data_IF_250103174618
#
_entry.id   IF_250103174618
#
_cell.length_a   1.000
_cell.length_b   1.000
_cell.length_c   1.000
_cell.angle_alpha   90.00
_cell.angle_beta   90.00
_cell.angle_gamma   90.00
#
_symmetry.space_group_name_H-M   'P 1'
#
loop_
_entity.id
_entity.type
_entity.pdbx_description
1 polymer ?
#
# COMPACT_ATOMS: atom_id res chain seq x y z
N UNK A 1 33.29 15.96 -8.44
CA UNK A 1 33.69 14.57 -8.89
C UNK A 1 32.79 14.30 -9.90
N UNK A 2 33.19 13.72 -11.06
CA UNK A 2 32.23 13.25 -12.16
C UNK A 2 32.44 11.11 -12.65
N UNK A 3 31.38 10.24 -12.40
CA UNK A 3 32.25 9.50 -12.60
C UNK A 3 32.51 8.65 -13.55
N UNK A 4 33.55 7.71 -13.85
CA UNK A 4 33.98 6.97 -15.24
C UNK A 4 32.73 6.79 -15.84
N UNK A 5 32.97 6.25 -17.08
CA UNK A 5 31.85 6.10 -18.01
C UNK A 5 31.76 4.54 -17.23
N UNK A 6 32.53 3.62 -16.88
CA UNK A 6 32.73 2.17 -16.29
C UNK A 6 31.29 2.64 -15.22
N UNK A 7 31.45 3.44 -14.75
CA UNK A 7 30.94 3.98 -13.37
C UNK A 7 29.29 4.39 -13.75
N UNK A 8 29.17 4.97 -14.76
CA UNK A 8 27.84 4.91 -15.25
C UNK A 8 27.35 4.08 -15.74
N UNK A 9 28.21 2.80 -16.23
CA UNK A 9 27.15 1.74 -16.84
C UNK A 9 26.86 1.14 -15.49
N UNK A 10 27.42 1.21 -14.40
CA UNK A 10 27.62 0.56 -13.43
C UNK A 10 26.05 0.86 -12.65
N UNK A 11 25.93 2.52 -12.58
CA UNK A 11 24.36 3.15 -12.23
C UNK A 11 23.10 2.99 -13.46
N UNK A 12 23.44 2.73 -14.62
CA UNK A 12 22.37 2.43 -15.28
C UNK A 12 22.07 1.51 -14.95
N UNK A 13 22.64 0.21 -15.16
CA UNK A 13 22.36 -1.28 -14.90
C UNK A 13 21.67 -1.35 -13.34
N UNK A 14 22.31 -0.47 -12.34
CA UNK A 14 21.88 -0.91 -11.45
C UNK A 14 19.90 -0.24 -10.88
N UNK A 15 20.01 0.84 -11.57
CA UNK A 15 18.59 1.42 -11.96
C UNK A 15 17.44 0.37 -12.60
N UNK A 16 17.89 0.03 -13.86
CA UNK A 16 17.16 -0.71 -14.60
C UNK A 16 16.75 -2.22 -14.45
N UNK A 17 17.95 -3.01 -13.37
CA UNK A 17 17.52 -3.95 -12.20
C UNK A 17 16.59 -3.77 -11.38
N UNK A 18 16.56 -2.31 -10.84
CA UNK A 18 15.21 -2.59 -9.73
C UNK A 18 14.46 -1.15 -9.74
N UNK A 19 14.68 -0.86 -10.64
CA UNK A 19 13.84 0.47 -11.70
C UNK A 19 12.47 0.50 -10.89
N UNK A 20 11.59 -0.47 -10.22
CA UNK A 20 10.65 -1.11 -9.53
C UNK A 20 10.29 -0.55 -8.17
N UNK A 21 11.52 -0.76 -7.62
CA UNK A 21 12.05 -0.38 -6.20
C UNK A 21 12.32 1.60 -6.31
N UNK A 22 12.88 1.94 -7.05
CA UNK A 22 13.28 3.20 -7.46
C UNK A 22 12.26 4.27 -7.35
N UNK A 23 11.28 3.57 -8.92
CA UNK A 23 10.21 4.25 -8.72
C UNK A 23 8.77 4.35 -7.63
N UNK A 24 9.48 3.47 -6.52
CA UNK A 24 8.41 3.34 -5.36
C UNK A 24 7.07 2.55 -6.24
N UNK A 25 6.87 1.81 -6.85
CA UNK A 25 6.18 1.23 -7.88
C UNK A 25 5.51 -0.01 -7.24
N UNK A 26 4.16 -0.14 -6.32
CA UNK A 26 3.91 -0.99 -5.58
C UNK A 26 2.93 -2.27 -7.14
N UNK A 27 3.52 -3.04 -7.09
CA UNK A 27 3.68 -3.83 -8.55
C UNK A 27 3.19 -5.10 -7.61
N UNK A 28 3.71 -5.65 -6.76
CA UNK A 28 3.61 -7.21 -6.26
C UNK A 28 3.86 -7.59 -4.59
N UNK A 29 3.42 -7.96 -4.28
CA UNK A 29 3.64 -8.20 -2.81
C UNK A 29 4.12 -9.65 -2.39
N UNK A 30 5.56 -9.43 -2.33
CA UNK A 30 6.32 -10.59 -1.81
C UNK A 30 6.82 -11.07 -0.30
N UNK A 31 5.57 -12.12 0.04
CA UNK A 31 5.83 -12.17 1.52
C UNK A 31 6.93 -12.97 2.00
N UNK A 32 7.55 -12.63 3.37
CA UNK A 32 8.78 -13.15 3.54
C UNK A 32 8.22 -14.39 4.37
N UNK A 33 9.22 -15.59 3.95
CA UNK A 33 8.48 -16.63 5.14
C UNK A 33 8.75 -16.38 6.22
N UNK A 34 7.92 -17.31 6.93
CA UNK A 34 7.66 -16.99 8.12
C UNK A 34 7.82 -15.52 9.00
N UNK A 35 7.45 -14.48 8.02
CA UNK A 35 7.10 -13.14 8.46
C UNK A 35 5.49 -12.54 8.60
N UNK A 36 5.23 -12.70 10.08
CA UNK A 36 4.01 -12.23 10.25
C UNK A 36 4.10 -11.45 11.37
N UNK A 37 2.53 -10.76 10.90
CA UNK A 37 2.91 -9.38 11.72
C UNK A 37 1.60 -9.57 12.76
N UNK A 38 2.14 -9.55 14.47
CA UNK A 38 1.00 -10.01 15.48
C UNK A 38 0.71 -9.01 15.92
N UNK A 39 -0.12 -8.29 15.94
CA UNK A 39 -1.27 -7.31 16.47
C UNK A 39 -1.19 -7.99 18.38
N UNK A 40 -0.49 -6.85 19.22
CA UNK A 40 -1.13 -7.00 20.47
C UNK A 40 -2.02 -6.74 21.02
N UNK A 41 -3.31 -7.27 20.88
CA UNK A 41 -4.69 -6.84 20.81
C UNK A 41 -4.77 -7.31 22.83
N UNK A 42 -5.22 -6.35 23.48
CA UNK A 42 -5.53 -6.97 24.87
C UNK A 42 -6.52 -7.53 24.84
N UNK A 43 -6.99 -8.55 25.95
CA UNK A 43 -8.11 -9.48 26.14
C UNK A 43 -9.59 -9.00 25.58
N UNK A 44 -9.78 -7.75 26.93
CA UNK A 44 -10.97 -7.16 26.66
C UNK A 44 -11.16 -5.73 25.94
N UNK A 45 -10.66 -5.43 24.52
CA UNK A 45 -10.67 -4.76 23.43
C UNK A 45 -11.75 -4.97 22.30
N UNK A 46 -12.61 -4.02 22.46
CA UNK A 46 -13.61 -4.39 21.43
C UNK A 46 -13.39 -3.48 20.41
N UNK A 47 -13.62 -3.44 19.13
CA UNK A 47 -12.94 -3.56 17.47
C UNK A 47 -14.67 -2.93 17.26
N UNK A 48 -14.77 -1.91 16.75
CA UNK A 48 -16.20 -1.19 15.74
C UNK A 48 -15.87 -1.99 14.29
N UNK A 49 -17.09 -2.96 14.36
CA UNK A 49 -17.70 -3.42 12.83
C UNK A 49 -18.91 -3.22 12.38
N UNK A 50 -18.89 -1.73 12.61
CA UNK A 50 -19.53 -0.93 12.11
C UNK A 50 -18.51 -0.24 10.39
N UNK A 51 -19.03 -0.59 9.58
CA UNK A 51 -18.45 -0.15 8.46
C UNK A 51 -19.69 1.32 7.98
N UNK A 52 -18.87 2.28 8.67
CA UNK A 52 -19.14 3.89 8.15
C UNK A 52 -18.88 4.25 6.95
N UNK A 53 -19.54 4.60 5.92
CA UNK A 53 -19.56 5.63 4.56
C UNK A 53 -19.64 6.64 5.11
N UNK A 54 -18.48 7.26 5.04
CA UNK A 54 -17.73 8.93 5.10
C UNK A 54 -18.59 9.39 3.46
N UNK A 55 -18.80 10.52 3.43
CA UNK A 55 -19.22 11.55 2.29
C UNK A 55 -17.76 11.75 1.77
N UNK A 56 -16.84 11.31 0.65
CA UNK A 56 -16.16 11.64 0.21
C UNK A 56 -16.33 12.42 -1.30
N UNK A 57 -15.67 13.86 -1.35
CA UNK A 57 -15.78 14.44 -2.61
C UNK A 57 -15.64 13.78 -3.99
N UNK A 58 -16.73 13.88 -5.15
CA UNK A 58 -16.15 12.97 -6.24
C UNK A 58 -14.30 13.29 -6.60
N UNK A 59 -13.98 13.89 -6.83
CA UNK A 59 -12.55 14.25 -6.98
C UNK A 59 -11.87 13.51 -5.94
N UNK A 60 -11.88 13.19 -4.71
CA UNK A 60 -11.22 12.14 -3.49
C UNK A 60 -11.95 11.10 -3.68
N UNK A 61 -12.85 11.07 -4.30
CA UNK A 61 -13.34 9.26 -4.57
C UNK A 61 -12.67 8.34 -5.74
N UNK A 62 -12.26 9.22 -6.67
CA UNK A 62 -11.75 9.02 -8.16
C UNK A 62 -9.74 8.84 -7.64
N UNK A 63 -9.78 9.35 -6.92
CA UNK A 63 -8.40 8.91 -6.12
C UNK A 63 -8.01 7.73 -5.55
N UNK A 64 -8.95 7.78 -4.39
CA UNK A 64 -9.33 6.77 -3.84
C UNK A 64 -9.54 5.00 -4.77
N UNK A 65 -10.09 5.63 -5.73
CA UNK A 65 -10.78 4.00 -6.00
C UNK A 65 -9.35 3.39 -7.05
N UNK A 66 -8.86 4.45 -7.43
CA UNK A 66 -7.36 4.36 -8.45
C UNK A 66 -6.20 3.88 -7.14
N UNK A 67 -6.49 4.55 -6.53
CA UNK A 67 -5.26 4.10 -5.40
C UNK A 67 -5.86 2.61 -4.96
N UNK A 68 -6.65 2.28 -4.74
CA UNK A 68 -7.49 0.95 -4.22
C UNK A 68 -7.17 0.05 -5.50
N UNK A 69 -7.63 0.14 -6.72
CA UNK A 69 -7.82 -0.49 -7.68
C UNK A 69 -6.04 -1.45 -7.62
N UNK A 70 -5.15 -0.25 -7.76
CA UNK A 70 -3.87 -0.71 -7.85
C UNK A 70 -2.71 -1.42 -6.64
N UNK A 71 -3.49 -1.52 -5.29
CA UNK A 71 -2.96 -2.53 -4.20
C UNK A 71 -3.76 -3.78 -4.30
N UNK A 72 -5.06 -3.97 -5.67
CA UNK A 72 -6.08 -4.43 -5.51
C UNK A 72 -5.13 -5.59 -6.62
N UNK A 73 -4.68 -4.95 -7.81
CA UNK A 73 -3.64 -5.93 -8.76
C UNK A 73 -2.79 -6.10 -8.28
N UNK A 74 -1.62 -5.46 -7.35
CA UNK A 74 -0.97 -5.56 -6.44
C UNK A 74 -0.87 -6.86 -5.45
N UNK A 75 -2.07 -7.44 -5.61
CA UNK A 75 -2.65 -8.34 -4.61
C UNK A 75 -2.69 -8.35 -2.76
N UNK A 76 -2.34 -6.41 -2.38
CA UNK A 76 -1.86 -6.17 -0.91
C UNK A 76 -3.40 -6.16 -0.31
N UNK A 77 -4.22 -5.95 -1.37
CA UNK A 77 -6.11 -6.19 -0.46
C UNK A 77 -6.33 -7.18 -1.13
N UNK A 78 -7.63 -7.62 -0.18
CA UNK A 78 -8.52 -8.81 -1.31
C UNK A 78 -9.98 -8.28 -0.05
N UNK A 79 -10.29 -8.14 -1.06
CA UNK A 79 -11.92 -8.41 -1.11
C UNK A 79 -12.37 -9.33 0.15
N UNK A 80 -13.18 -9.27 1.15
CA UNK A 80 -13.58 -10.02 2.70
C UNK A 80 -15.49 -9.73 2.49
N UNK A 81 -16.10 -10.75 3.03
CA UNK A 81 -17.72 -10.93 2.86
C UNK A 81 -18.19 -9.73 4.05
N UNK A 82 -19.05 -9.14 4.45
CA UNK A 82 -19.37 -7.80 5.87
C UNK A 82 -19.56 -9.13 6.85
N UNK A 83 -19.36 -10.18 6.61
CA UNK A 83 -19.46 -11.49 7.67
C UNK A 83 -18.46 -11.68 8.36
N UNK A 84 -17.56 -11.27 7.67
CA UNK A 84 -15.81 -11.61 8.49
C UNK A 84 -15.36 -10.62 8.79
N UNK A 85 -15.74 -9.27 8.90
CA UNK A 85 -15.43 -8.46 9.78
C UNK A 85 -15.21 -8.30 11.01
N UNK A 86 -13.71 -8.56 11.24
CA UNK A 86 -13.44 -8.43 12.63
C UNK A 86 -13.05 -6.83 13.42
N UNK A 87 -13.23 -5.74 12.39
CA UNK A 87 -12.56 -4.84 12.69
C UNK A 87 -12.74 -3.57 11.51
N UNK A 88 -13.38 -2.48 11.59
CA UNK A 88 -13.27 -0.99 10.65
C UNK A 88 -12.68 0.17 10.95
N UNK A 89 -11.81 1.11 10.30
CA UNK A 89 -11.82 2.12 10.36
C UNK A 89 -12.04 2.77 9.85
N UNK A 90 -11.91 4.49 9.59
CA UNK A 90 -12.39 5.07 8.59
C UNK A 90 -11.24 5.26 7.77
N UNK A 91 -11.00 5.43 6.73
CA UNK A 91 -10.42 6.08 5.93
C UNK A 91 -10.19 7.45 5.31
N UNK A 92 -8.95 7.88 5.36
CA UNK A 92 -9.02 9.26 5.15
C UNK A 92 -7.85 9.61 3.94
N UNK A 93 -7.98 10.11 3.18
CA UNK A 93 -7.13 10.38 2.13
C UNK A 93 -6.45 11.80 2.55
N UNK A 94 -4.61 11.58 3.09
CA UNK A 94 -3.63 12.79 3.14
C UNK A 94 -4.10 13.77 1.69
N UNK A 95 -3.94 14.73 1.90
CA UNK A 95 -3.07 15.86 0.97
C UNK A 95 -1.56 15.51 0.96
N UNK A 96 -0.84 14.99 -0.24
CA UNK A 96 0.97 15.11 -0.45
C UNK A 96 0.85 16.67 -0.15
N UNK A 97 2.06 17.22 0.60
CA UNK A 97 2.38 18.58 0.90
C UNK A 97 3.39 18.58 -0.19
N UNK A 98 2.70 19.29 -1.06
CA UNK A 98 3.78 20.16 -1.75
C UNK A 98 5.02 20.71 -1.77
#
# INVERSE_FOLDING_TARGET
DNLSTEQWAGVDNLLTEFADIFALSVSEVCAVVGGEHRLNIKPSVTFSTKVQHRRITPSAQANLDATLNSLLAADVLRSINVKDIKCCSPVKMAQKAH
#
